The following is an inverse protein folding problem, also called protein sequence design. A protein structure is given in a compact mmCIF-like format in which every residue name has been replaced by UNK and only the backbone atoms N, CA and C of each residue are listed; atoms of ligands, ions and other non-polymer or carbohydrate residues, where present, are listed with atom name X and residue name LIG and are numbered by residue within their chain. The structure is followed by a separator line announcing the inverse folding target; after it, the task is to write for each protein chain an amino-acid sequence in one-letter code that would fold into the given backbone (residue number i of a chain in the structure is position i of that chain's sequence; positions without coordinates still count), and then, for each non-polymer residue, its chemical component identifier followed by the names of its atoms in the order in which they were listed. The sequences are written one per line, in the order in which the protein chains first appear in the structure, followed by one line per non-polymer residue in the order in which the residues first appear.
data_IF_082116531277
#
_entry.id   IF_082116531277
#
_cell.length_a   1.000
_cell.length_b   1.000
_cell.length_c   1.000
_cell.angle_alpha   90.00
_cell.angle_beta   90.00
_cell.angle_gamma   90.00
#
_symmetry.space_group_name_H-M   'P 1'
#
loop_
_entity.id
_entity.type
_entity.pdbx_description
1 polymer ?
#
# COMPACT_ATOMS: atom_id res chain seq x y z
N UNK A 1 2.07 -2.65 11.76
CA UNK A 1 3.07 -1.98 11.59
C UNK A 1 4.20 -2.53 12.33
N UNK A 2 5.51 -2.04 12.17
CA UNK A 2 6.68 -1.91 13.00
C UNK A 2 7.30 -1.01 12.59
N UNK A 3 7.62 0.13 13.69
CA UNK A 3 8.24 1.55 13.63
C UNK A 3 9.54 1.36 13.95
N UNK A 4 10.73 1.52 13.11
CA UNK A 4 12.06 1.40 13.23
C UNK A 4 12.26 2.93 13.57
N UNK A 5 13.38 3.12 14.57
CA UNK A 5 14.02 3.95 15.14
C UNK A 5 15.27 4.42 14.07
N UNK A 6 15.40 5.39 13.67
CA UNK A 6 16.73 5.99 13.14
C UNK A 6 17.29 6.82 13.31
N UNK A 7 18.25 7.29 13.75
CA UNK A 7 19.38 8.36 14.63
C UNK A 7 19.46 9.65 13.15
N UNK A 8 18.56 10.38 13.84
CA UNK A 8 18.34 11.53 12.71
C UNK A 8 19.86 11.85 12.39
N UNK A 9 20.71 12.26 12.42
CA UNK A 9 22.29 12.08 11.71
C UNK A 9 22.77 11.73 11.15
N UNK A 10 22.48 10.32 11.03
CA UNK A 10 22.96 9.18 10.50
C UNK A 10 22.37 8.91 9.29
N UNK A 11 21.05 9.32 8.59
CA UNK A 11 20.03 8.83 7.84
C UNK A 11 19.70 9.91 7.03
N UNK A 12 19.61 10.01 5.86
CA UNK A 12 18.88 11.01 5.15
C UNK A 12 17.88 10.33 4.09
N UNK A 13 16.63 10.74 4.14
CA UNK A 13 15.69 10.22 2.98
C UNK A 13 16.04 10.93 1.55
N UNK A 14 16.46 9.79 0.50
CA UNK A 14 16.20 10.63 -1.10
C UNK A 14 15.29 10.02 -2.04
N UNK A 15 14.88 10.87 -2.86
CA UNK A 15 13.47 11.07 -3.29
C UNK A 15 13.81 10.52 -4.78
N UNK A 16 13.49 9.18 -4.85
CA UNK A 16 13.61 7.34 -6.29
C UNK A 16 13.77 8.09 -7.17
N UNK A 17 12.63 9.94 -7.78
CA UNK A 17 12.96 10.57 -8.51
C UNK A 17 14.05 11.30 -8.98
N UNK A 18 14.95 11.74 -8.09
CA UNK A 18 16.41 12.28 -7.88
C UNK A 18 17.04 11.02 -7.92
N UNK A 19 16.93 10.28 -8.14
CA UNK A 19 17.99 8.83 -8.12
C UNK A 19 18.01 8.56 -10.04
N UNK A 20 18.88 7.86 -10.47
CA UNK A 20 19.03 7.13 -11.89
C UNK A 20 18.13 6.06 -11.89
N UNK A 21 17.37 5.97 -10.87
CA UNK A 21 15.97 4.86 -11.31
C UNK A 21 14.77 5.82 -11.43
N UNK A 22 14.59 6.68 -11.43
CA UNK A 22 13.49 8.01 -11.22
C UNK A 22 12.09 7.19 -11.20
N UNK A 23 12.07 6.97 -10.05
CA UNK A 23 10.82 6.05 -9.48
C UNK A 23 10.43 6.89 -8.55
N UNK A 24 9.27 7.96 -8.78
CA UNK A 24 8.16 8.92 -7.88
C UNK A 24 7.39 8.05 -7.38
N UNK A 25 7.11 8.29 -5.57
CA UNK A 25 6.94 7.82 -4.65
C UNK A 25 8.00 6.58 -4.04
N UNK A 26 8.58 6.32 -4.65
CA UNK A 26 9.80 5.26 -3.92
C UNK A 26 11.19 6.59 -3.54
N UNK A 27 11.92 5.52 -2.24
CA UNK A 27 12.75 6.75 -1.63
C UNK A 27 14.20 5.75 -1.23
N UNK A 28 15.54 6.17 -1.53
CA UNK A 28 16.35 5.55 -0.84
C UNK A 28 16.73 6.18 0.66
N UNK A 29 17.25 5.36 1.67
CA UNK A 29 17.67 6.20 2.61
C UNK A 29 19.49 5.85 2.94
N UNK A 30 19.94 6.69 2.84
CA UNK A 30 21.48 7.25 2.46
C UNK A 30 22.03 6.91 4.06
N UNK A 31 22.73 6.15 4.25
CA UNK A 31 24.01 6.43 5.36
C UNK A 31 24.83 7.73 5.12
N UNK A 32 24.43 8.36 6.15
CA UNK A 32 25.40 9.77 6.22
C UNK A 32 26.60 9.65 7.34
N UNK A 33 27.80 10.68 6.98
CA UNK A 33 28.65 10.86 7.92
C UNK A 33 29.63 9.62 8.65
N UNK A 34 29.81 8.83 7.38
CA UNK A 34 30.86 7.45 7.78
C UNK A 34 31.82 8.13 8.42
N UNK A 35 32.12 8.88 8.07
CA UNK A 35 33.91 9.29 8.56
C UNK A 35 33.80 9.74 9.73
N UNK A 36 33.09 10.60 10.46
CA UNK A 36 32.82 10.31 11.53
C UNK A 36 32.10 9.51 12.48
N UNK A 37 31.15 8.85 11.97
CA UNK A 37 29.98 7.80 12.88
C UNK A 37 30.43 6.32 11.87
N UNK A 38 31.54 5.40 12.17
CA UNK A 38 31.64 4.37 11.59
C UNK A 38 30.73 3.66 11.65
N UNK A 39 30.83 2.55 11.00
CA UNK A 39 29.86 1.44 10.81
C UNK A 39 29.67 0.48 12.32
N UNK A 40 28.87 0.52 12.86
CA UNK A 40 28.60 -0.04 13.60
C UNK A 40 27.98 1.04 15.05
N UNK A 41 28.12 1.76 14.52
CA UNK A 41 27.44 3.10 15.37
C UNK A 41 25.96 2.87 15.79
N UNK A 42 25.33 2.54 14.31
CA UNK A 42 23.96 2.27 14.34
C UNK A 42 23.56 0.71 14.14
N UNK A 43 22.49 0.37 14.84
CA UNK A 43 21.95 -1.08 14.90
C UNK A 43 21.82 -1.51 13.47
N UNK A 44 21.33 0.05 12.65
CA UNK A 44 20.87 0.07 11.15
C UNK A 44 22.43 -0.24 10.41
N UNK A 45 23.18 -0.13 10.70
CA UNK A 45 24.15 -0.47 10.20
C UNK A 45 24.54 -1.99 9.17
N UNK A 46 24.14 -3.01 9.74
CA UNK A 46 24.13 -4.26 9.34
C UNK A 46 22.46 -4.45 8.50
N UNK A 47 21.90 -3.64 8.03
CA UNK A 47 21.35 -3.67 6.94
C UNK A 47 21.49 -2.83 5.81
N UNK A 48 22.77 -2.18 5.79
CA UNK A 48 23.28 -1.25 4.85
C UNK A 48 23.81 -1.92 3.96
N UNK A 49 23.63 -2.21 2.76
CA UNK A 49 23.55 -2.25 1.30
C UNK A 49 24.51 -0.91 0.32
N UNK A 50 25.49 -0.97 -0.27
CA UNK A 50 25.95 -0.19 -0.99
C UNK A 50 25.28 1.49 -0.56
N UNK A 51 25.84 1.63 1.02
CA UNK A 51 25.94 3.01 1.20
C UNK A 51 24.23 3.32 2.07
N UNK A 52 23.44 2.52 1.96
CA UNK A 52 22.06 2.53 1.51
C UNK A 52 21.12 1.84 2.63
N UNK A 53 20.65 1.96 3.34
CA UNK A 53 19.43 1.41 4.35
C UNK A 53 18.63 -0.03 3.64
N UNK A 54 18.83 -0.62 3.23
CA UNK A 54 18.56 -1.49 2.28
C UNK A 54 17.10 -2.38 3.02
N UNK A 55 15.78 -1.84 2.29
CA UNK A 55 14.38 -2.34 3.16
C UNK A 55 14.39 -3.93 2.91
N UNK A 56 14.98 -4.84 1.15
CA UNK A 56 15.21 -6.05 1.88
C UNK A 56 15.87 -6.46 3.06
N UNK A 57 16.91 -5.99 3.32
CA UNK A 57 18.08 -6.55 4.22
C UNK A 57 17.24 -5.70 5.97
N UNK A 58 16.45 -5.09 6.17
CA UNK A 58 15.51 -5.03 7.15
C UNK A 58 14.42 -6.05 7.60
N UNK A 59 14.11 -6.78 5.83
CA UNK A 59 12.55 -8.04 5.85
C UNK A 59 13.34 -9.13 6.31
N UNK A 60 14.60 -9.03 5.75
CA UNK A 60 15.30 -10.53 6.21
C UNK A 60 15.57 -10.49 7.72
N UNK A 61 16.41 -9.28 8.04
CA UNK A 61 16.66 -9.32 9.41
C UNK A 61 14.88 -9.54 10.28
N UNK A 62 13.81 -9.45 10.07
CA UNK A 62 12.84 -9.32 10.56
C UNK A 62 11.92 -10.41 10.96
N UNK A 63 12.31 -11.19 9.49
CA UNK A 63 11.89 -12.78 8.97
C UNK A 63 12.55 -13.59 9.78
N UNK A 64 13.58 -13.53 10.04
CA UNK A 64 14.28 -14.80 10.92
C UNK A 64 13.74 -14.28 12.49
N UNK A 65 13.54 -13.40 12.83
CA UNK A 65 12.80 -12.75 14.28
C UNK A 65 11.51 -13.48 14.39
N UNK A 66 11.04 -13.54 13.51
CA UNK A 66 9.39 -13.79 13.33
C UNK A 66 9.33 -15.41 13.33
N UNK A 67 10.09 -15.96 12.31
CA UNK A 67 10.17 -17.54 11.90
C UNK A 67 11.06 -18.45 12.78
N UNK A 68 12.01 -17.55 13.34
CA UNK A 68 12.69 -18.68 14.19
C UNK A 68 13.07 -18.08 15.36
N UNK A 69 12.39 -17.20 15.82
CA UNK A 69 12.82 -16.79 17.23
C UNK A 69 11.28 -17.09 18.45
N UNK A 70 10.35 -16.71 17.61
CA UNK A 70 9.32 -17.25 18.18
C UNK A 70 8.29 -17.81 18.07
N UNK A 71 8.21 -19.10 18.84
CA UNK A 71 7.13 -19.85 19.51
C UNK A 71 5.55 -19.45 19.18
N UNK A 72 5.35 -19.87 17.33
CA UNK A 72 4.01 -19.33 17.11
C UNK A 72 3.05 -20.35 17.76
N UNK A 73 3.36 -21.53 18.01
CA UNK A 73 2.42 -22.94 18.22
C UNK A 73 2.04 -22.64 19.77
N UNK A 74 2.57 -22.21 20.44
CA UNK A 74 2.23 -21.89 21.93
C UNK A 74 1.84 -20.73 22.28
N UNK A 75 1.89 -19.69 21.43
CA UNK A 75 0.80 -17.85 21.34
C UNK A 75 -0.21 -18.37 20.87
N UNK A 76 -0.81 -19.27 19.63
CA UNK A 76 -1.77 -19.76 19.43
C UNK A 76 -2.57 -20.77 20.14
N UNK A 77 -1.82 -21.56 21.22
CA UNK A 77 -2.55 -22.66 21.97
C UNK A 77 -2.76 -21.51 23.43
N UNK A 78 -2.67 -20.42 23.36
CA UNK A 78 -2.72 -19.23 24.38
C UNK A 78 -3.65 -18.63 24.20
N UNK A 79 -4.22 -18.47 22.68
CA UNK A 79 -5.19 -17.68 22.13
C UNK A 79 -6.07 -18.13 21.48
N UNK A 80 -6.07 -19.98 22.14
CA UNK A 80 -7.26 -20.29 21.26
C UNK A 80 -7.35 -20.17 19.40
N UNK A 81 -6.52 -20.25 18.96
CA UNK A 81 -6.19 -20.28 17.28
C UNK A 81 -5.23 -21.10 17.05
N UNK A 82 -5.12 -21.23 15.96
CA UNK A 82 -3.79 -21.47 14.83
C UNK A 82 -3.19 -20.43 14.21
N UNK A 83 -1.99 -20.14 14.54
CA UNK A 83 -0.60 -19.18 13.91
C UNK A 83 0.18 -19.66 13.37
N UNK A 84 0.29 -19.57 12.42
CA UNK A 84 1.92 -19.80 11.52
C UNK A 84 2.14 -18.67 10.51
N UNK A 85 3.54 -18.48 10.37
CA UNK A 85 4.30 -18.32 9.47
C UNK A 85 4.03 -18.02 7.70
N UNK A 86 3.57 -17.54 7.13
CA UNK A 86 3.22 -18.06 5.78
C UNK A 86 4.48 -17.94 4.64
N UNK A 87 4.58 -19.11 4.13
CA UNK A 87 5.91 -19.04 3.11
C UNK A 87 5.83 -19.46 2.05
N UNK A 88 6.34 -19.42 1.26
CA UNK A 88 6.73 -18.25 0.56
C UNK A 88 6.31 -16.78 0.49
N UNK A 89 6.59 -15.98 1.00
CA UNK A 89 5.91 -14.55 0.87
C UNK A 89 6.85 -13.20 0.32
N UNK A 90 6.21 -12.07 -0.14
CA UNK A 90 7.33 -11.34 -0.57
C UNK A 90 7.25 -10.07 0.69
N UNK A 91 6.15 -10.15 1.36
CA UNK A 91 6.58 -9.92 2.67
C UNK A 91 6.65 -10.46 3.97
N UNK A 92 6.53 -10.35 4.99
CA UNK A 92 6.55 -10.85 6.25
C UNK A 92 4.93 -11.22 6.78
N UNK A 93 4.45 -12.12 6.80
CA UNK A 93 2.95 -12.41 7.25
C UNK A 93 2.67 -13.66 8.16
N UNK A 94 1.88 -13.62 8.99
CA UNK A 94 1.33 -14.80 9.56
C UNK A 94 -0.39 -15.15 9.23
N UNK A 95 -0.39 -16.16 9.12
CA UNK A 95 -1.91 -16.36 9.09
C UNK A 95 -2.70 -16.99 10.19
N UNK A 96 -3.64 -16.41 10.70
CA UNK A 96 -3.98 -16.46 11.94
C UNK A 96 -5.55 -16.99 12.15
N UNK A 97 -5.21 -18.26 11.76
CA UNK A 97 -7.21 -18.96 11.98
C UNK A 97 -7.87 -19.27 13.32
N UNK A 98 -8.62 -18.08 13.64
CA UNK A 98 -9.30 -18.01 14.82
C UNK A 98 -10.94 -18.87 14.69
N UNK A 99 -11.32 -19.09 13.98
CA UNK A 99 -12.69 -20.43 13.51
C UNK A 99 -11.94 -21.63 12.81
N UNK A 100 -13.23 -22.37 12.84
CA UNK A 100 -13.10 -23.52 11.37
C UNK A 100 -12.60 -22.94 9.93
N UNK A 101 -13.71 -21.96 9.44
CA UNK A 101 -13.55 -21.53 8.23
C UNK A 101 -13.53 -20.16 8.15
N UNK A 102 -12.45 -19.60 9.05
CA UNK A 102 -12.23 -17.63 9.16
C UNK A 102 -10.23 -17.72 9.10
N UNK A 103 -9.98 -16.78 8.67
CA UNK A 103 -8.77 -16.74 8.77
C UNK A 103 -8.45 -15.59 8.52
N UNK A 104 -7.15 -14.97 8.96
CA UNK A 104 -7.21 -13.53 9.27
C UNK A 104 -5.59 -13.26 8.92
N UNK A 105 -4.85 -12.79 7.74
CA UNK A 105 -4.08 -12.41 7.36
C UNK A 105 -2.68 -11.07 7.95
N UNK A 106 -2.25 -10.94 8.98
CA UNK A 106 -1.31 -10.26 9.26
C UNK A 106 0.12 -9.87 9.20
N UNK A 107 -0.46 -8.57 8.12
CA UNK A 107 1.55 -8.22 7.59
C UNK A 107 2.32 -7.71 8.46
N UNK A 108 3.84 -7.86 8.92
CA UNK A 108 4.30 -7.29 9.35
C UNK A 108 5.48 -6.37 8.29
N UNK A 109 4.65 -5.05 8.32
CA UNK A 109 5.38 -3.98 7.29
C UNK A 109 6.52 -3.09 8.49
N UNK A 110 7.54 -3.49 8.31
CA UNK A 110 8.74 -2.02 8.52
C UNK A 110 8.35 -0.95 7.98
N UNK A 111 8.25 -0.07 8.67
CA UNK A 111 8.58 1.55 8.51
C UNK A 111 9.46 2.90 9.22
N UNK A 112 9.49 3.47 8.48
CA UNK A 112 10.55 4.76 9.01
C UNK A 112 9.83 5.99 9.05
N UNK A 113 9.63 7.04 9.57
CA UNK A 113 9.10 8.25 9.64
C UNK A 113 10.17 9.30 9.50
N UNK A 114 10.53 10.16 8.56
CA UNK A 114 11.21 11.39 8.24
C UNK A 114 10.53 12.50 8.10
N UNK A 115 10.27 12.85 9.10
CA UNK A 115 9.13 14.64 9.67
C UNK A 115 8.12 14.23 9.18
N UNK A 116 7.54 14.39 7.73
CA UNK A 116 5.85 14.13 7.88
C UNK A 116 5.69 13.08 6.91
N UNK A 117 6.64 11.89 6.45
CA UNK A 117 7.22 11.34 5.02
C UNK A 117 7.10 9.80 6.39
N UNK A 118 6.25 8.70 5.62
CA UNK A 118 6.19 7.36 6.25
C UNK A 118 6.28 6.59 5.44
N UNK A 119 7.78 5.90 5.06
CA UNK A 119 8.18 4.80 4.34
C UNK A 119 8.23 3.51 4.71
N UNK A 120 7.94 3.02 4.31
CA UNK A 120 7.50 1.42 4.52
C UNK A 120 8.25 0.37 3.65
N UNK A 121 8.43 -0.78 4.54
CA UNK A 121 9.49 -1.58 3.40
C UNK A 121 8.45 -2.46 2.79
N UNK A 122 7.87 -2.50 1.75
CA UNK A 122 7.49 -2.68 0.65
C UNK A 122 7.78 -3.02 -0.31
N UNK A 123 7.83 -3.94 -0.67
CA UNK A 123 9.09 -4.46 -2.01
C UNK A 123 8.08 -3.91 -3.19
N UNK A 124 8.95 -3.07 -4.28
CA UNK A 124 8.51 -2.79 -5.32
C UNK A 124 8.17 -4.75 -5.95
N UNK A 125 7.27 -3.87 -6.98
CA UNK A 125 6.76 -5.72 -7.82
C UNK A 125 8.42 -5.74 -9.03
N UNK A 126 8.95 -4.75 -9.25
CA UNK A 126 10.21 -5.00 -10.61
C UNK A 126 11.20 -5.35 -9.10
N UNK A 127 11.98 -6.66 -9.10
CA UNK A 127 13.26 -7.16 -8.48
C UNK A 127 14.33 -6.00 -8.64
N UNK A 128 14.24 -5.23 -9.64
CA UNK A 128 15.68 -5.10 -9.81
C UNK A 128 15.36 -3.02 -8.72
N UNK A 129 14.32 -3.09 -8.48
CA UNK A 129 14.02 -2.04 -7.28
C UNK A 129 13.77 -2.52 -6.08
N UNK A 130 14.31 -3.66 -5.66
CA UNK A 130 13.94 -4.39 -4.27
C UNK A 130 14.88 -3.65 -2.94
N UNK A 131 15.61 -2.44 -3.45
CA UNK A 131 16.31 -1.79 -2.78
C UNK A 131 15.44 -0.58 -2.04
N UNK A 132 14.66 0.13 -2.68
CA UNK A 132 14.06 1.26 -2.56
C UNK A 132 12.84 1.32 -1.58
N UNK A 133 12.99 2.19 -0.63
CA UNK A 133 11.68 2.05 0.45
C UNK A 133 10.15 2.66 0.32
N UNK A 134 9.12 2.31 -0.20
CA UNK A 134 7.86 2.98 -0.70
C UNK A 134 7.46 3.95 0.36
N UNK A 135 6.65 5.24 -0.26
CA UNK A 135 6.00 5.89 0.06
C UNK A 135 4.78 5.63 0.65
N UNK A 136 4.37 5.76 1.83
CA UNK A 136 2.64 5.25 2.35
C UNK A 136 2.48 6.73 2.39
N UNK A 137 0.94 6.39 1.68
CA UNK A 137 0.14 7.67 1.59
C UNK A 137 -1.36 6.97 2.36
N UNK A 138 -1.51 5.78 2.79
CA UNK A 138 -2.66 5.16 3.17
C UNK A 138 -3.33 5.94 4.29
N UNK A 139 -2.44 6.48 5.45
CA UNK A 139 -3.34 6.98 6.87
C UNK A 139 -4.03 8.59 6.56
N UNK A 140 -2.85 8.96 5.22
CA UNK A 140 -3.39 10.43 5.08
C UNK A 140 -4.36 10.65 4.19
N UNK A 141 -4.78 9.57 3.68
CA UNK A 141 -5.69 9.57 2.22
C UNK A 141 -6.92 8.65 2.98
N UNK A 142 -6.66 8.38 3.82
CA UNK A 142 -8.10 7.35 5.00
C UNK A 142 -8.48 8.65 5.57
N UNK A 143 -7.22 9.46 6.34
CA UNK A 143 -8.07 10.73 7.38
C UNK A 143 -8.84 11.39 6.67
N UNK A 144 -8.36 12.10 5.57
CA UNK A 144 -8.85 12.88 4.68
C UNK A 144 -10.18 12.48 4.02
N UNK A 145 -10.63 11.47 3.44
CA UNK A 145 -12.30 11.11 3.35
C UNK A 145 -13.00 10.72 4.51
N UNK A 146 -12.04 10.45 5.50
CA UNK A 146 -12.99 9.94 7.04
C UNK A 146 -13.31 12.01 7.28
N UNK A 147 -12.52 12.82 7.25
CA UNK A 147 -12.69 14.45 7.65
C UNK A 147 -14.05 14.87 6.92
N UNK A 148 -14.06 14.36 5.71
CA UNK A 148 -14.74 15.33 4.28
C UNK A 148 -16.11 14.48 4.93
N UNK A 149 -16.66 13.13 4.94
CA UNK A 149 -17.32 12.73 5.02
C UNK A 149 -18.34 13.11 6.64
N UNK A 150 -17.00 13.42 7.70
CA UNK A 150 -17.39 14.23 8.98
C UNK A 150 -18.10 15.38 8.87
N UNK A 151 -17.26 15.87 7.71
CA UNK A 151 -18.13 17.66 7.60
C UNK A 151 -19.18 17.54 6.61
N UNK A 152 -19.29 16.41 5.90
CA UNK A 152 -20.97 16.96 4.99
C UNK A 152 -21.63 15.80 5.01
N UNK A 153 -22.10 14.25 6.39
CA UNK A 153 -22.47 13.44 6.60
C UNK A 153 -22.33 12.62 4.63
N UNK A 154 -21.13 12.77 4.22
CA UNK A 154 -21.55 12.10 2.84
C UNK A 154 -20.77 10.87 2.79
N UNK A 155 -21.08 10.05 1.63
CA UNK A 155 -21.23 8.91 1.25
C UNK A 155 -19.30 8.34 0.90
N UNK A 156 -18.77 9.03 0.72
CA UNK A 156 -17.52 8.56 0.39
C UNK A 156 -17.12 7.50 0.56
N UNK A 157 -16.67 7.23 1.97
CA UNK A 157 -16.49 5.66 2.90
C UNK A 157 -17.00 4.98 2.32
N UNK A 158 -18.43 5.15 2.43
CA UNK A 158 -19.63 4.25 1.86
C UNK A 158 -19.50 3.48 0.63
N UNK A 159 -18.94 4.51 -0.51
CA UNK A 159 -18.45 4.32 -1.80
C UNK A 159 -17.27 3.34 -1.87
N UNK A 160 -16.54 4.24 -1.08
CA UNK A 160 -14.99 3.07 -1.20
C UNK A 160 -15.13 1.84 -0.97
N UNK A 161 -16.46 1.08 0.21
CA UNK A 161 -16.50 -0.09 1.36
C UNK A 161 -16.89 -0.71 -0.01
N UNK A 162 -17.80 -0.37 -1.24
CA UNK A 162 -18.88 -0.88 -2.08
C UNK A 162 -17.81 -1.38 -2.89
N UNK A 163 -16.58 -0.53 -3.55
CA UNK A 163 -15.97 -0.67 -4.56
C UNK A 163 -14.87 -1.41 -4.52
N UNK A 164 -14.33 -1.62 -3.05
CA UNK A 164 -13.47 -2.70 -2.30
C UNK A 164 -14.17 -4.33 -2.30
N UNK A 165 -15.54 -4.27 -1.79
CA UNK A 165 -16.44 -4.91 -2.12
C UNK A 165 -16.85 -5.53 -3.61
N UNK A 166 -16.54 -5.07 -4.58
CA UNK A 166 -16.93 -5.46 -6.06
C UNK A 166 -15.36 -5.55 -6.22
N UNK A 167 -13.99 -5.05 -6.32
CA UNK A 167 -12.76 -5.40 -6.58
C UNK A 167 -12.12 -6.96 -5.58
N UNK A 168 -12.80 -7.40 -4.98
CA UNK A 168 -12.37 -8.37 -4.06
C UNK A 168 -13.50 -9.41 -4.42
N UNK A 169 -14.50 -9.66 -5.06
CA UNK A 169 -15.71 -10.60 -5.74
C UNK A 169 -15.09 -11.09 -7.03
N UNK A 170 -14.61 -10.00 -7.67
CA UNK A 170 -14.02 -10.02 -9.08
C UNK A 170 -13.08 -10.28 -9.34
N UNK A 171 -13.06 -11.59 -9.79
CA UNK A 171 -10.70 -11.82 -9.52
C UNK A 171 -9.64 -10.79 -11.02
N UNK A 172 -11.07 -10.62 -11.85
CA UNK A 172 -10.47 -9.61 -13.02
C UNK A 172 -9.96 -8.24 -12.23
N UNK A 173 -10.70 -7.89 -10.80
CA UNK A 173 -10.59 -6.73 -10.77
C UNK A 173 -9.67 -6.34 -9.13
N UNK A 174 -9.40 -8.01 -9.10
CA UNK A 174 -8.63 -8.21 -8.03
C UNK A 174 -7.05 -7.24 -7.88
N UNK A 175 -6.61 -6.93 -8.97
CA UNK A 175 -5.49 -6.06 -9.01
C UNK A 175 -5.02 -4.97 -8.30
N UNK A 176 -6.66 -3.91 -8.54
CA UNK A 176 -6.49 -2.97 -7.66
C UNK A 176 -6.60 -3.07 -6.41
N UNK A 177 -5.70 -2.49 -5.84
CA UNK A 177 -5.47 -2.22 -4.67
C UNK A 177 -6.21 -1.15 -3.58
N UNK A 178 -6.51 -1.44 -2.47
CA UNK A 178 -7.00 -0.36 -1.51
C UNK A 178 -6.29 0.85 -1.70
N UNK A 179 -5.11 1.29 -2.07
CA UNK A 179 -4.56 2.54 -1.92
C UNK A 179 -4.65 3.21 -3.47
N UNK A 180 -4.87 2.64 -4.42
CA UNK A 180 -5.43 3.15 -5.46
C UNK A 180 -7.10 3.34 -5.27
N UNK A 181 -7.75 2.51 -4.85
CA UNK A 181 -9.44 2.77 -4.81
C UNK A 181 -9.86 4.20 -3.96
N UNK A 182 -8.75 3.88 -3.16
CA UNK A 182 -9.15 5.14 -1.69
C UNK A 182 -7.95 6.56 -2.42
N UNK A 183 -7.15 6.75 -3.06
CA UNK A 183 -6.87 7.64 -4.68
C UNK A 183 -7.93 8.47 -4.79
N UNK A 184 -8.64 7.03 -5.53
CA UNK A 184 -9.28 7.45 -6.80
C UNK A 184 -10.68 7.95 -6.28
N UNK A 185 -10.91 7.42 -5.21
CA UNK A 185 -12.36 8.52 -4.33
C UNK A 185 -12.32 10.01 -3.60
N UNK A 186 -11.08 9.70 -2.97
CA UNK A 186 -10.09 10.88 -2.95
C UNK A 186 -10.61 11.89 -4.22
N UNK A 187 -9.87 11.61 -5.19
CA UNK A 187 -9.87 12.31 -6.49
C UNK A 187 -11.10 13.03 -7.41
N UNK A 188 -11.91 12.07 -7.29
CA UNK A 188 -13.10 12.50 -7.71
C UNK A 188 -13.99 13.34 -6.67
N UNK A 189 -13.20 13.26 -5.37
CA UNK A 189 -13.98 14.11 -4.53
C UNK A 189 -13.59 15.65 -4.13
N UNK A 190 -12.49 15.79 -4.88
CA UNK A 190 -11.77 17.08 -5.11
C UNK A 190 -12.65 17.75 -6.14
N UNK A 191 -12.88 17.03 -7.06
CA UNK A 191 -13.67 17.62 -8.40
C UNK A 191 -14.93 17.69 -7.94
N UNK A 192 -15.70 16.65 -7.47
CA UNK A 192 -17.49 16.79 -7.27
C UNK A 192 -17.22 16.71 -5.87
N UNK A 193 -18.54 17.72 -5.26
CA UNK A 193 -18.51 18.41 -3.55
C UNK A 193 -19.90 17.61 -3.34
N UNK A 194 -21.03 17.52 -4.07
CA UNK A 194 -21.76 16.97 -3.26
C UNK A 194 -21.66 15.43 -3.49
N UNK A 195 -21.88 14.78 -2.48
CA UNK A 195 -21.66 13.47 -1.92
C UNK A 195 -22.97 12.92 -0.67
N UNK A 196 -24.09 13.34 -0.92
CA UNK A 196 -24.94 13.19 -0.59
C UNK A 196 -24.94 11.47 -0.13
N UNK A 197 -25.95 11.00 0.65
CA UNK A 197 -26.15 10.01 0.79
C UNK A 197 -26.78 8.97 -0.45
N UNK A 198 -28.17 9.79 -1.08
CA UNK A 198 -29.12 9.49 -2.32
C UNK A 198 -28.40 9.59 -3.46
N UNK A 199 -27.28 10.58 -3.53
CA UNK A 199 -26.43 10.16 -4.71
C UNK A 199 -25.45 8.94 -5.29
N UNK A 200 -25.28 8.04 -4.37
CA UNK A 200 -24.22 6.86 -3.50
C UNK A 200 -24.08 6.37 -4.86
N UNK A 201 -25.36 6.31 -5.78
CA UNK A 201 -24.97 5.39 -6.81
C UNK A 201 -24.99 6.27 -7.88
N UNK A 202 -24.80 7.47 -8.51
CA UNK A 202 -24.07 8.22 -9.42
C UNK A 202 -22.92 8.48 -8.83
N UNK A 203 -22.27 8.73 -7.79
CA UNK A 203 -21.27 8.83 -7.77
C UNK A 203 -20.45 7.05 -7.51
N UNK A 204 -20.60 5.99 -7.52
CA UNK A 204 -20.01 4.70 -7.70
C UNK A 204 -20.08 5.12 -9.17
N UNK A 205 -21.18 4.90 -10.25
CA UNK A 205 -21.04 4.96 -11.65
C UNK A 205 -19.98 6.07 -12.07
N UNK A 206 -19.79 7.21 -11.56
CA UNK A 206 -18.84 8.20 -11.84
C UNK A 206 -17.24 7.99 -11.55
N UNK A 207 -17.62 6.97 -9.90
CA UNK A 207 -16.11 6.83 -9.73
C UNK A 207 -15.58 5.26 -10.95
N UNK A 208 -16.68 4.34 -11.82
CA UNK A 208 -16.26 3.69 -12.38
C UNK A 208 -16.05 4.01 -13.69
N UNK A 209 -16.40 4.84 -14.42
CA UNK A 209 -15.82 6.01 -15.75
C UNK A 209 -14.65 6.34 -15.08
N UNK A 210 -14.60 7.39 -14.24
CA UNK A 210 -13.31 7.92 -13.80
C UNK A 210 -12.01 6.88 -13.77
N UNK A 211 -12.29 5.88 -13.10
CA UNK A 211 -11.72 4.92 -13.15
C UNK A 211 -10.73 4.53 -14.50
N UNK A 212 -12.16 4.37 -15.63
CA UNK A 212 -11.98 3.96 -16.63
C UNK A 212 -10.66 4.43 -17.82
N UNK A 213 -10.81 5.99 -17.17
CA UNK A 213 -10.51 7.48 -18.02
C UNK A 213 -8.81 6.91 -17.79
N UNK A 214 -8.64 6.74 -16.50
CA UNK A 214 -7.56 7.04 -15.32
C UNK A 214 -6.61 5.00 -16.52
N UNK A 215 -7.14 4.05 -16.12
CA UNK A 215 -6.82 2.90 -17.13
C UNK A 215 -6.56 3.29 -18.69
N UNK A 216 -6.97 3.47 -19.20
CA UNK A 216 -6.84 4.43 -20.63
C UNK A 216 -5.40 5.14 -20.84
N UNK A 217 -5.25 6.27 -19.74
CA UNK A 217 -4.41 7.08 -19.86
C UNK A 217 -2.93 6.19 -19.32
N UNK A 218 -3.01 5.01 -18.45
CA UNK A 218 -2.26 4.49 -17.52
C UNK A 218 -2.10 4.96 -16.19
N UNK A 219 -2.48 5.97 -16.17
CA UNK A 219 -2.23 7.19 -14.99
C UNK A 219 -2.93 7.19 -13.90
N UNK A 220 -2.97 6.85 -12.80
CA UNK A 220 -3.48 7.45 -11.71
C UNK A 220 -2.71 8.25 -10.72
N UNK A 221 -2.60 9.53 -10.45
CA UNK A 221 -2.01 10.23 -9.96
C UNK A 221 -2.73 10.32 -8.25
N UNK A 222 -1.28 10.24 -7.66
CA UNK A 222 -1.87 10.75 -6.49
C UNK A 222 -2.68 11.73 -5.85
N UNK A 223 -3.43 11.81 -5.18
CA UNK A 223 -3.46 13.44 -4.86
C UNK A 223 -3.00 13.99 -3.72
N UNK A 224 -2.59 13.56 -3.28
CA UNK A 224 -1.11 13.78 -2.42
C UNK A 224 0.11 14.30 -2.87
N UNK A 225 0.82 13.67 -3.65
CA UNK A 225 1.69 14.52 -4.59
C UNK A 225 1.35 13.55 -6.30
N UNK A 226 1.42 14.53 -6.61
CA UNK A 226 0.95 14.46 -7.89
C UNK A 226 2.23 13.79 -9.53
N UNK A 227 3.16 13.59 -8.56
CA UNK A 227 4.10 12.91 -9.58
C UNK A 227 4.52 11.51 -9.68
N UNK A 228 3.48 10.91 -8.40
CA UNK A 228 3.12 9.59 -8.24
C UNK A 228 2.13 8.97 -9.08
N UNK A 229 2.42 8.18 -10.11
CA UNK A 229 1.68 7.47 -10.98
C UNK A 229 1.60 6.35 -9.78
N UNK A 230 0.00 6.06 -9.14
CA UNK A 230 0.07 4.67 -8.34
C UNK A 230 -0.46 3.62 -9.33
N UNK A 231 -0.18 3.37 -10.48
CA UNK A 231 -0.87 2.49 -11.56
C UNK A 231 0.93 1.98 -11.83
N UNK A 232 1.82 2.52 -11.80
CA UNK A 232 3.08 2.34 -12.40
C UNK A 232 3.99 0.90 -11.84
N UNK A 233 3.10 0.01 -11.32
CA UNK A 233 3.44 -1.09 -10.85
C UNK A 233 2.63 -2.36 -11.20
N UNK A 234 1.41 -1.74 -12.02
CA UNK A 234 0.52 -2.58 -12.86
C UNK A 234 0.74 -2.76 -14.54
N UNK A 235 0.92 -3.96 -14.70
CA UNK A 235 1.32 -4.49 -15.99
C UNK A 235 0.76 -3.82 -17.47
N UNK A 236 0.81 -3.58 -18.42
CA UNK A 236 0.15 -3.27 -19.84
C UNK A 236 -1.02 -4.20 -20.02
N UNK A 237 -0.61 -4.92 -19.90
CA UNK A 237 -1.98 -6.10 -19.64
C UNK A 237 -2.75 -6.34 -18.56
N UNK A 238 -2.58 -6.16 -17.49
CA UNK A 238 -3.36 -5.72 -16.24
C UNK A 238 -4.26 -4.87 -16.39
N UNK A 239 -3.89 -3.09 -17.02
CA UNK A 239 -4.21 -2.19 -16.95
C UNK A 239 -5.35 -2.50 -17.95
N UNK A 240 -5.24 -2.96 -19.20
CA UNK A 240 -6.21 -3.32 -20.69
C UNK A 240 -7.05 -4.30 -19.83
N UNK A 241 -7.15 -5.56 -19.24
CA UNK A 241 -7.86 -6.35 -18.69
C UNK A 241 -8.63 -5.85 -17.61
N UNK A 242 -7.96 -4.74 -16.80
CA UNK A 242 -9.03 -3.73 -15.64
C UNK A 242 -9.39 -2.87 -16.69
N UNK A 243 -9.15 -2.53 -17.63
CA UNK A 243 -10.60 -1.13 -18.47
C UNK A 243 -11.20 -2.24 -19.03
N UNK A 244 -10.96 -3.33 -19.78
CA UNK A 244 -11.91 -4.27 -20.15
C UNK A 244 -12.90 -4.38 -19.50
N UNK A 245 -12.41 -5.13 -18.10
CA UNK A 245 -13.95 -5.14 -17.36
C UNK A 245 -14.63 -4.21 -16.64
N UNK A 246 -13.95 -3.17 -16.43
CA UNK A 246 -14.62 -1.68 -16.22
C UNK A 246 -15.71 -1.39 -17.19
N UNK A 247 -15.13 -0.91 -18.67
CA UNK A 247 -15.86 -0.61 -19.77
C UNK A 247 -17.32 -1.43 -19.77
N UNK A 248 -17.09 -2.92 -19.76
CA UNK A 248 -18.07 -3.77 -20.45
C UNK A 248 -18.84 -3.69 -18.93
N UNK A 249 -18.90 -2.90 -18.15
CA UNK A 249 -19.65 -3.05 -16.57
C UNK A 249 -20.77 -1.27 -16.83
N UNK A 250 -20.31 -0.71 -17.54
CA UNK A 250 -20.86 0.81 -17.77
C UNK A 250 -22.01 0.65 -18.48
N UNK A 251 -22.23 -0.30 -18.99
CA UNK A 251 -23.75 -1.04 -19.67
C UNK A 251 -24.65 -1.72 -18.23
N UNK A 252 -24.04 -2.33 -17.70
CA UNK A 252 -25.09 -3.31 -17.01
C UNK A 252 -23.83 -3.29 -15.77
N UNK A 253 -23.89 -2.05 -14.93
CA UNK A 253 -23.25 -2.03 -13.43
C UNK A 253 -23.38 -3.05 -12.16
N UNK A 254 -25.19 -3.62 -12.47
CA UNK A 254 -25.35 -4.53 -11.43
C UNK A 254 -24.72 -5.73 -12.09
N UNK A 255 -23.95 -5.94 -12.65
CA UNK A 255 -22.96 -7.46 -13.00
C UNK A 255 -21.80 -7.30 -12.23
N UNK A 256 -21.72 -6.06 -11.80
CA UNK A 256 -19.99 -6.19 -10.61
C UNK A 256 -20.56 -6.23 -9.64
N UNK A 257 -21.87 -6.62 -8.63
CA UNK A 257 -22.34 -6.98 -7.90
C UNK A 257 -22.94 -8.18 -7.77
N UNK A 258 -22.95 -9.24 -8.64
CA UNK A 258 -23.22 -10.86 -8.23
C UNK A 258 -22.16 -11.52 -7.51
N UNK A 259 -22.10 -12.14 -6.88
CA UNK A 259 -21.25 -12.85 -6.15
C UNK A 259 -20.81 -13.74 -6.15
#
# INVERSE_FOLDING_TARGET
MVPLVLEKNLWSPVPGEETIMNVPGFWLIRRENQEYYPRGTSYWDRCVVGGYLSPKSVLESFERVVRDSINWPAVGAALDCRVRPVVPSETIALEVQYETDRRLFLEFLPLVVFEDRVLIAKPHRLAEFANVWRQSFREAHTSRLQRADRGDGGCRCLCLKLLKGVCKVNPALGKLDSGQLTAAVLAVSTRKRDWSPDDLAERFLLLIRELVGWLEEGCLPCPLDPKVNLFSELTPQEIDELGYTLYCALSEPESLLRT
#
